data_IF_657030159092
#
_entry.id   IF_657030159092
#
_cell.length_a   1.000
_cell.length_b   1.000
_cell.length_c   1.000
_cell.angle_alpha   90.00
_cell.angle_beta   90.00
_cell.angle_gamma   90.00
#
_symmetry.space_group_name_H-M   'P 1'
#
loop_
_entity.id
_entity.type
_entity.pdbx_description
1 polymer ?
#
# COMPACT_ATOMS: atom_id res chain seq x y z
N UNK A 1 17.71 -3.57 -28.61
CA UNK A 1 16.98 -2.82 -27.93
C UNK A 1 18.04 -2.09 -26.42
N UNK A 2 18.39 -1.22 -25.58
CA UNK A 2 18.67 -0.69 -24.82
C UNK A 2 18.87 -1.44 -23.81
N UNK A 3 20.02 -1.90 -23.24
CA UNK A 3 20.38 -2.52 -21.69
C UNK A 3 19.65 -1.74 -21.08
N UNK A 4 18.78 -2.90 -19.59
CA UNK A 4 18.39 -2.35 -18.50
C UNK A 4 19.29 -1.29 -17.05
N UNK A 5 20.63 -1.88 -17.31
CA UNK A 5 21.85 -1.24 -16.28
C UNK A 5 21.64 0.81 -16.77
N UNK A 6 22.16 1.18 -15.68
CA UNK A 6 22.14 0.80 -14.34
C UNK A 6 20.80 0.49 -12.94
N UNK A 7 19.80 0.92 -14.36
CA UNK A 7 18.29 1.30 -13.13
C UNK A 7 18.43 2.11 -11.66
N UNK A 8 17.75 1.59 -10.88
CA UNK A 8 17.75 2.75 -9.83
C UNK A 8 16.36 3.53 -9.18
N UNK A 9 16.78 4.07 -8.32
CA UNK A 9 16.14 5.45 -7.90
C UNK A 9 16.73 6.13 -6.60
N UNK A 10 16.08 7.13 -5.96
CA UNK A 10 16.71 8.27 -5.45
C UNK A 10 16.39 7.65 -3.86
N UNK A 11 14.60 7.05 -4.20
CA UNK A 11 14.39 6.41 -2.87
C UNK A 11 15.30 5.16 -2.61
N UNK A 12 15.87 4.11 -3.56
CA UNK A 12 16.14 2.88 -3.33
C UNK A 12 17.64 3.16 -3.07
N UNK A 13 18.42 4.23 -3.63
CA UNK A 13 19.86 4.82 -3.35
C UNK A 13 20.07 4.99 -1.67
N UNK A 14 19.07 5.19 -0.73
CA UNK A 14 19.13 6.01 0.52
C UNK A 14 18.30 5.20 1.31
N UNK A 15 18.29 3.80 0.51
CA UNK A 15 18.01 2.73 1.91
C UNK A 15 18.79 2.55 3.05
N UNK A 16 20.03 2.70 2.90
CA UNK A 16 21.28 1.69 3.36
C UNK A 16 21.36 2.32 4.72
N UNK A 17 20.19 4.45 5.04
CA UNK A 17 20.44 4.82 6.14
C UNK A 17 19.31 3.95 6.89
N UNK A 18 18.41 3.00 6.72
CA UNK A 18 17.79 2.35 7.58
C UNK A 18 18.25 0.81 8.25
N UNK A 19 19.11 0.81 7.81
CA UNK A 19 20.15 -0.29 8.83
C UNK A 19 20.40 0.22 9.76
N UNK A 20 20.88 1.55 10.39
CA UNK A 20 21.67 2.19 11.42
C UNK A 20 20.94 3.28 11.97
N UNK A 21 19.97 3.78 11.22
CA UNK A 21 19.06 5.20 11.78
C UNK A 21 18.93 4.50 12.99
N UNK A 22 18.63 5.60 14.02
CA UNK A 22 17.55 5.94 15.04
C UNK A 22 16.28 5.36 15.31
N UNK A 23 15.56 4.98 14.15
CA UNK A 23 14.35 4.70 13.93
C UNK A 23 14.29 3.07 13.84
N UNK A 24 15.56 2.49 13.52
CA UNK A 24 15.30 1.17 13.53
C UNK A 24 14.67 0.11 14.58
N UNK A 25 13.87 -0.56 14.43
CA UNK A 25 13.19 -1.76 15.32
C UNK A 25 14.46 -2.93 15.85
N UNK A 26 14.58 -2.92 17.46
CA UNK A 26 16.10 -3.50 17.51
C UNK A 26 15.50 -4.63 17.97
N UNK A 27 14.30 -4.76 19.22
CA UNK A 27 13.78 -5.64 19.79
C UNK A 27 12.14 -5.71 19.38
N UNK A 28 11.12 -7.01 19.57
CA UNK A 28 10.51 -7.02 20.26
C UNK A 28 9.43 -6.22 20.96
N UNK A 29 8.65 -4.89 20.70
CA UNK A 29 8.15 -3.77 21.24
C UNK A 29 6.66 -4.89 21.68
N UNK A 30 5.60 -4.68 22.82
CA UNK A 30 4.45 -4.27 23.73
C UNK A 30 4.55 -3.08 24.24
N UNK A 31 3.04 -3.39 24.28
CA UNK A 31 2.80 -1.81 24.86
C UNK A 31 2.89 -2.15 26.53
N UNK A 32 2.95 -1.41 27.19
CA UNK A 32 3.42 -1.74 29.06
C UNK A 32 1.97 -2.11 29.71
N UNK A 33 0.74 -1.44 29.20
CA UNK A 33 -0.32 -2.10 29.89
C UNK A 33 -0.46 -3.35 29.35
N UNK A 34 -0.56 -4.05 28.36
CA UNK A 34 -1.15 -5.21 27.90
C UNK A 34 0.08 -6.41 28.50
N UNK A 35 1.13 -6.23 28.36
CA UNK A 35 1.99 -6.50 29.38
C UNK A 35 1.88 -6.79 30.74
N UNK A 36 1.75 -5.93 31.33
CA UNK A 36 1.55 -5.87 32.79
C UNK A 36 0.26 -6.52 33.15
N UNK A 37 -0.85 -6.29 32.59
CA UNK A 37 -1.76 -7.80 32.46
C UNK A 37 -1.91 -8.91 31.94
N UNK A 38 -0.57 -9.26 30.93
CA UNK A 38 -0.30 -10.69 30.75
C UNK A 38 0.45 -11.17 31.78
N UNK A 39 1.60 -10.44 32.21
CA UNK A 39 2.43 -11.02 32.95
C UNK A 39 1.50 -11.76 34.85
N UNK A 40 0.73 -10.97 34.94
CA UNK A 40 -0.22 -11.18 35.58
C UNK A 40 -1.32 -12.08 35.62
N UNK A 41 -1.94 -12.06 34.55
CA UNK A 41 -2.64 -13.21 34.10
C UNK A 41 -2.04 -14.53 34.05
N UNK A 42 -1.00 -14.46 33.48
CA UNK A 42 0.48 -15.69 33.22
C UNK A 42 0.52 -16.30 34.59
N UNK A 43 0.19 -15.93 35.94
CA UNK A 43 0.72 -15.85 37.52
C UNK A 43 -0.64 -16.82 37.71
N UNK A 44 -1.87 -16.07 37.54
CA UNK A 44 -3.31 -17.28 37.80
C UNK A 44 -3.23 -18.36 37.28
N UNK A 45 -2.94 -18.03 35.39
CA UNK A 45 -3.19 -19.16 34.86
C UNK A 45 -2.01 -19.95 34.24
N UNK A 46 -1.78 -21.19 34.05
CA UNK A 46 -1.11 -21.83 33.94
C UNK A 46 -1.30 -22.22 32.23
N UNK A 47 -2.59 -22.42 31.66
CA UNK A 47 -2.59 -22.06 30.08
C UNK A 47 -2.42 -20.90 29.76
N UNK A 48 -1.59 -20.49 28.71
CA UNK A 48 -1.45 -19.28 28.12
C UNK A 48 -2.67 -18.77 27.32
N UNK A 49 -3.77 -19.80 26.88
CA UNK A 49 -4.49 -19.31 26.24
C UNK A 49 -5.82 -18.89 27.10
N UNK A 50 -6.12 -19.65 28.43
CA UNK A 50 -6.81 -19.34 29.50
C UNK A 50 -6.18 -18.00 30.32
N UNK A 51 -5.33 -17.45 30.42
CA UNK A 51 -4.44 -16.14 30.28
C UNK A 51 -5.21 -15.48 29.53
N UNK A 52 -5.03 -15.11 27.90
CA UNK A 52 -5.49 -14.59 27.71
C UNK A 52 -6.91 -14.36 27.42
N UNK A 53 -7.66 -15.48 27.62
CA UNK A 53 -9.20 -15.17 27.87
C UNK A 53 -9.61 -14.45 29.07
N UNK A 54 -9.40 -14.48 30.25
CA UNK A 54 -9.31 -13.43 31.33
C UNK A 54 -8.97 -12.06 31.35
N UNK A 55 -8.43 -11.69 29.84
CA UNK A 55 -8.19 -10.09 30.02
C UNK A 55 -8.97 -9.92 28.70
N UNK A 56 -9.21 -10.62 27.63
CA UNK A 56 -9.90 -10.11 26.82
C UNK A 56 -11.91 -10.00 26.78
N UNK A 57 -12.31 -11.57 28.08
CA UNK A 57 -13.99 -11.74 28.45
C UNK A 57 -14.01 -10.04 29.27
N UNK A 58 -12.86 -9.48 30.47
CA UNK A 58 -13.12 -8.61 31.10
C UNK A 58 -12.82 -6.99 29.88
N UNK A 59 -14.47 -6.80 30.09
CA UNK A 59 -14.41 -5.47 29.18
C UNK A 59 -13.81 -4.46 29.89
N UNK A 60 -13.52 -3.89 30.90
CA UNK A 60 -12.27 -2.97 31.73
C UNK A 60 -10.90 -3.40 30.84
N UNK A 61 -10.40 -4.53 31.45
CA UNK A 61 -8.97 -4.96 30.96
C UNK A 61 -9.43 -4.76 29.45
N UNK A 62 -9.99 -5.26 28.38
CA UNK A 62 -9.72 -5.17 27.57
C UNK A 62 -9.94 -3.70 26.51
N UNK A 63 -10.57 -2.60 27.27
CA UNK A 63 -10.85 -1.08 26.79
C UNK A 63 -9.57 -0.77 27.13
N UNK A 64 -8.73 -1.21 28.30
CA UNK A 64 -7.87 -0.40 28.99
C UNK A 64 -6.58 -0.55 28.24
N UNK A 65 -6.49 -2.24 27.09
CA UNK A 65 -5.46 -1.86 25.75
C UNK A 65 -5.87 -1.27 24.93
N UNK A 66 -6.75 -1.63 24.52
CA UNK A 66 -7.62 -0.89 23.22
C UNK A 66 -7.48 0.25 22.98
N UNK A 67 -7.93 1.21 24.15
CA UNK A 67 -8.47 2.91 24.33
C UNK A 67 -8.02 3.81 23.41
N UNK A 68 -6.41 3.20 23.71
CA UNK A 68 -5.37 4.46 22.90
C UNK A 68 -4.24 4.30 21.89
N UNK A 69 -4.70 3.38 20.65
CA UNK A 69 -3.57 3.61 19.74
C UNK A 69 -3.07 4.95 19.63
N UNK A 70 -1.65 4.72 19.42
CA UNK A 70 -0.89 6.26 18.93
C UNK A 70 0.01 6.34 20.38
N UNK A 71 -1.20 6.53 21.31
CA UNK A 71 -0.26 7.18 22.56
C UNK A 71 1.18 6.56 23.16
N UNK A 72 1.62 5.96 22.19
CA UNK A 72 3.34 5.26 23.12
C UNK A 72 3.29 4.07 24.24
N UNK A 73 4.31 4.28 24.66
CA UNK A 73 4.62 3.14 25.97
C UNK A 73 4.87 2.02 25.47
N UNK A 74 5.47 1.97 24.72
CA UNK A 74 6.28 0.64 24.48
C UNK A 74 7.50 0.13 25.38
N UNK A 75 7.51 -1.10 25.32
CA UNK A 75 8.61 -1.48 26.34
C UNK A 75 9.08 -2.67 25.43
N UNK A 76 10.53 -3.09 25.71
CA UNK A 76 11.12 -4.25 25.54
C UNK A 76 10.54 -5.69 25.54
N UNK A 77 10.29 -6.46 25.04
CA UNK A 77 9.92 -8.06 25.20
C UNK A 77 11.12 -8.55 24.91
N UNK A 78 10.87 -10.47 25.12
CA UNK A 78 11.23 -11.08 24.35
C UNK A 78 10.35 -11.84 22.78
N UNK A 79 11.00 -12.73 22.33
CA UNK A 79 10.82 -13.19 21.27
C UNK A 79 9.57 -14.39 21.76
N UNK A 80 10.02 -14.77 23.04
CA UNK A 80 9.14 -16.22 23.86
C UNK A 80 8.12 -15.67 24.33
N UNK A 81 7.83 -14.50 24.79
CA UNK A 81 6.83 -13.67 25.72
C UNK A 81 5.84 -13.28 24.65
N UNK A 82 6.05 -13.18 23.29
CA UNK A 82 5.27 -11.99 21.94
C UNK A 82 4.67 -13.55 21.49
N UNK A 83 5.58 -14.38 21.13
CA UNK A 83 5.18 -15.39 19.75
C UNK A 83 3.98 -16.34 20.86
N UNK A 84 4.17 -16.76 22.56
CA UNK A 84 3.31 -17.32 23.03
C UNK A 84 1.92 -16.48 23.22
N UNK A 85 1.70 -15.41 23.53
CA UNK A 85 0.98 -14.39 23.60
C UNK A 85 0.11 -14.25 22.39
N UNK A 86 0.73 -14.08 21.01
CA UNK A 86 0.58 -14.60 19.79
C UNK A 86 -0.35 -15.66 19.67
N UNK A 87 0.37 -16.59 19.85
CA UNK A 87 -0.09 -17.95 19.38
C UNK A 87 -1.33 -18.44 20.76
N UNK A 88 -1.50 -17.67 21.75
CA UNK A 88 -2.83 -17.85 22.76
C UNK A 88 -3.99 -16.97 22.10
N UNK A 89 -3.32 -15.72 21.60
CA UNK A 89 -4.90 -14.96 21.10
C UNK A 89 -5.01 -15.87 19.96
N UNK A 90 -4.16 -16.32 18.95
CA UNK A 90 -4.81 -17.04 17.46
C UNK A 90 -5.82 -18.03 18.16
N UNK A 91 -5.22 -18.88 18.94
CA UNK A 91 -5.72 -20.16 19.53
C UNK A 91 -7.14 -19.55 20.09
N UNK A 92 -7.38 -19.04 21.29
CA UNK A 92 -8.35 -18.43 22.16
C UNK A 92 -9.90 -17.65 20.96
N UNK A 93 -9.12 -17.46 19.89
CA UNK A 93 -9.96 -16.28 18.90
C UNK A 93 -10.54 -17.33 17.73
N UNK A 94 -9.59 -18.16 17.27
CA UNK A 94 -10.16 -19.60 16.68
C UNK A 94 -10.86 -20.24 17.17
N UNK A 95 -10.52 -20.59 18.71
CA UNK A 95 -11.84 -21.69 19.27
C UNK A 95 -12.96 -21.13 19.21
N UNK A 96 -13.11 -19.78 19.88
CA UNK A 96 -14.20 -18.73 20.41
C UNK A 96 -15.49 -18.36 19.16
N UNK A 97 -14.68 -17.70 18.09
CA UNK A 97 -15.48 -16.96 17.14
C UNK A 97 -15.10 -17.57 15.97
N UNK A 98 -14.44 -18.65 15.51
CA UNK A 98 -13.82 -19.12 14.32
C UNK A 98 -12.88 -18.47 14.16
N UNK A 99 -12.08 -19.41 12.71
CA UNK A 99 -10.97 -18.76 12.32
C UNK A 99 -10.85 -17.99 11.47
N UNK A 100 -11.75 -17.42 10.68
CA UNK A 100 -12.37 -16.49 9.77
C UNK A 100 -12.37 -15.04 10.94
N UNK A 101 -12.14 -14.72 11.65
CA UNK A 101 -11.64 -13.76 12.51
C UNK A 101 -10.19 -13.61 13.39
N UNK A 102 -9.20 -14.29 12.59
CA UNK A 102 -8.13 -14.19 12.59
C UNK A 102 -7.40 -13.64 11.02
N UNK A 103 -7.36 -12.11 10.99
CA UNK A 103 -7.37 -11.64 9.66
C UNK A 103 -5.55 -10.76 9.02
N UNK A 104 -5.19 -11.14 8.43
CA UNK A 104 -4.15 -10.35 7.77
C UNK A 104 -3.82 -9.62 6.50
N UNK A 105 -3.18 -9.09 6.95
CA UNK A 105 -2.72 -7.87 5.50
C UNK A 105 -1.47 -7.59 5.25
N UNK A 106 -1.19 -8.37 3.82
CA UNK A 106 0.59 -8.16 3.42
C UNK A 106 -0.26 -7.36 1.74
N UNK A 107 0.51 -6.59 1.20
CA UNK A 107 0.51 -6.38 -0.02
C UNK A 107 1.36 -6.62 -0.94
N UNK A 108 1.12 -6.33 -2.26
CA UNK A 108 2.61 -6.90 -3.59
C UNK A 108 3.09 -7.93 -2.89
N UNK A 109 2.64 -8.72 -3.42
CA UNK A 109 3.66 -10.36 -3.45
C UNK A 109 4.84 -10.22 -3.99
N UNK A 110 4.47 -9.20 -5.01
CA UNK A 110 5.77 -9.30 -6.10
C UNK A 110 6.97 -8.88 -5.67
N UNK A 111 6.67 -7.70 -4.66
CA UNK A 111 7.99 -7.24 -4.36
C UNK A 111 8.91 -8.59 -3.06
N UNK A 112 8.11 -9.09 -2.88
CA UNK A 112 8.94 -10.16 -1.74
C UNK A 112 8.18 -11.26 -1.54
N UNK A 113 8.64 -11.92 -2.57
CA UNK A 113 7.30 -13.52 -2.64
C UNK A 113 7.31 -14.01 -1.29
N UNK A 114 8.83 -14.46 -0.65
CA UNK A 114 8.78 -15.47 0.69
C UNK A 114 7.86 -14.88 1.44
N UNK A 115 8.48 -13.72 1.90
CA UNK A 115 8.16 -12.51 2.78
C UNK A 115 6.17 -12.54 2.96
N UNK A 116 5.70 -12.09 2.11
CA UNK A 116 4.76 -12.48 1.86
C UNK A 116 3.82 -13.53 2.06
N UNK A 117 4.52 -14.67 1.42
CA UNK A 117 4.05 -15.80 1.57
C UNK A 117 3.74 -16.77 3.47
N UNK A 118 4.86 -15.88 3.89
CA UNK A 118 5.54 -16.27 5.45
C UNK A 118 4.13 -16.56 5.92
N UNK A 119 3.72 -14.80 6.24
CA UNK A 119 2.37 -14.53 7.07
C UNK A 119 1.02 -15.03 5.78
N UNK A 120 1.32 -14.93 4.74
CA UNK A 120 -0.48 -15.95 4.19
C UNK A 120 -0.57 -17.13 4.31
N UNK A 121 0.99 -18.14 4.15
CA UNK A 121 0.44 -19.66 4.85
C UNK A 121 0.27 -19.76 5.99
N UNK A 122 0.71 -18.90 7.05
CA UNK A 122 0.56 -19.12 8.47
C UNK A 122 -1.17 -19.00 8.86
N UNK A 123 -2.00 -18.08 8.20
CA UNK A 123 -3.33 -17.93 8.25
C UNK A 123 -4.01 -18.56 7.09
N UNK A 124 -3.45 -19.50 5.87
CA UNK A 124 -4.73 -20.51 5.26
C UNK A 124 -4.04 -21.61 6.32
N UNK A 125 -3.23 -21.75 6.83
CA UNK A 125 -3.37 -23.24 7.62
C UNK A 125 -4.30 -23.21 8.49
N UNK A 126 -4.14 -22.11 9.72
CA UNK A 126 -5.12 -22.31 10.19
C UNK A 126 -6.62 -21.64 9.97
N UNK A 127 -6.99 -21.32 8.38
CA UNK A 127 -8.40 -21.00 7.76
C UNK A 127 -8.44 -19.04 8.25
N UNK A 128 -7.19 -18.49 8.40
CA UNK A 128 -7.45 -17.03 8.65
C UNK A 128 -7.96 -16.12 7.11
N UNK A 129 -8.20 -15.73 7.42
CA UNK A 129 -8.53 -14.39 5.71
C UNK A 129 -7.36 -13.57 5.97
N UNK A 130 -6.77 -13.94 4.01
CA UNK A 130 -6.12 -13.05 3.43
C UNK A 130 -6.75 -12.35 2.80
N UNK A 131 -6.39 -10.70 3.46
CA UNK A 131 -6.77 -9.21 2.50
C UNK A 131 -6.35 -9.07 1.05
N UNK A 132 -7.56 -9.00 0.25
CA UNK A 132 -7.16 -8.36 -0.67
C UNK A 132 -6.51 -6.83 -0.76
N UNK A 133 -5.42 -6.58 -2.27
CA UNK A 133 -4.91 -5.24 -2.16
C UNK A 133 -5.20 -4.80 -3.52
N UNK A 134 -5.30 -5.20 -4.45
CA UNK A 134 -5.15 -4.35 -5.74
C UNK A 134 -6.60 -3.33 -5.59
N UNK A 135 -7.48 -4.05 -5.58
CA UNK A 135 -9.13 -3.54 -5.66
C UNK A 135 -9.11 -2.40 -4.29
N UNK A 136 -8.20 -2.88 -3.17
CA UNK A 136 -8.34 -1.86 -2.13
C UNK A 136 -7.25 -0.51 -2.55
N UNK A 137 -6.01 -0.69 -2.84
CA UNK A 137 -5.62 0.24 -3.77
C UNK A 137 -5.56 0.52 -4.49
N UNK A 138 -7.09 0.77 -5.41
CA UNK A 138 -7.10 1.09 -6.92
C UNK A 138 -6.52 1.29 -7.72
N UNK A 139 -5.75 0.08 -7.85
CA UNK A 139 -4.84 -0.59 -9.04
C UNK A 139 -5.17 -1.18 -9.84
N UNK A 140 -6.32 -1.93 -9.55
CA UNK A 140 -7.34 -2.93 -10.30
C UNK A 140 -8.23 -1.61 -11.36
N UNK A 141 -7.82 -1.57 -12.39
CA UNK A 141 -8.91 -0.53 -13.29
C UNK A 141 -9.59 -2.00 -13.63
N UNK A 142 -11.23 -1.24 -12.63
CA UNK A 142 -12.46 -2.08 -13.00
C UNK A 142 -13.01 -2.44 -14.71
N UNK A 143 -12.27 -1.84 -15.39
CA UNK A 143 -12.76 -1.64 -16.79
C UNK A 143 -11.45 -3.22 -17.80
N UNK A 144 -10.65 -3.43 -16.75
CA UNK A 144 -9.78 -4.82 -17.69
C UNK A 144 -10.05 -5.48 -17.36
N UNK A 145 -11.15 -6.32 -16.23
CA UNK A 145 -12.15 -7.22 -15.80
C UNK A 145 -13.13 -7.93 -16.67
N UNK A 146 -13.17 -6.97 -18.06
CA UNK A 146 -14.40 -7.55 -18.99
C UNK A 146 -13.91 -9.08 -19.68
N UNK A 147 -14.88 -9.74 -20.18
CA UNK A 147 -14.37 -10.99 -20.63
C UNK A 147 -13.80 -10.89 -22.04
N UNK A 148 -12.30 -11.61 -22.20
CA UNK A 148 -11.56 -10.67 -23.31
C UNK A 148 -9.92 -9.83 -23.12
N UNK A 149 -10.31 -9.06 -21.95
CA UNK A 149 -9.16 -8.68 -21.47
C UNK A 149 -8.28 -9.13 -20.09
N UNK A 150 -7.22 -10.10 -20.63
CA UNK A 150 -6.72 -10.39 -20.08
C UNK A 150 -5.72 -9.33 -19.10
N UNK A 151 -5.44 -9.00 -18.16
CA UNK A 151 -4.61 -8.28 -17.19
C UNK A 151 -2.65 -8.68 -18.41
N UNK A 152 -2.51 -8.60 -19.12
CA UNK A 152 -1.42 -8.10 -20.14
C UNK A 152 -1.13 -6.51 -20.46
N UNK A 153 -0.61 -6.31 -18.93
CA UNK A 153 0.89 -4.79 -19.30
C UNK A 153 1.98 -5.67 -20.21
N UNK A 154 2.60 -4.97 -21.35
CA UNK A 154 3.60 -4.95 -22.03
C UNK A 154 4.91 -4.90 -20.81
N UNK A 155 5.62 -6.09 -20.34
CA UNK A 155 6.59 -5.99 -19.55
C UNK A 155 8.27 -4.82 -20.17
N UNK A 156 7.57 -4.67 -21.55
CA UNK A 156 8.67 -3.73 -22.26
C UNK A 156 7.04 -3.00 -22.89
N UNK A 157 7.06 -1.93 -23.65
CA UNK A 157 6.78 -1.10 -24.35
C UNK A 157 7.78 -1.61 -25.30
N UNK A 158 8.21 -2.22 -26.65
CA UNK A 158 9.00 -2.87 -27.44
C UNK A 158 9.40 -1.54 -28.51
N UNK A 159 10.16 -0.55 -27.79
CA UNK A 159 10.92 0.60 -27.86
C UNK A 159 11.62 0.13 -29.54
N UNK A 160 11.72 -0.70 -30.36
CA UNK A 160 11.28 -0.88 -31.50
C UNK A 160 10.88 -0.50 -32.24
N UNK A 161 9.26 -1.15 -32.05
CA UNK A 161 8.23 -1.89 -33.09
C UNK A 161 6.74 -0.79 -32.60
N UNK A 162 7.32 0.10 -32.20
CA UNK A 162 5.54 0.89 -31.71
C UNK A 162 6.10 2.22 -32.38
N UNK A 163 5.18 3.01 -33.13
CA UNK A 163 5.70 4.01 -33.90
C UNK A 163 5.15 5.50 -32.78
N UNK A 164 4.07 5.13 -32.18
CA UNK A 164 3.53 6.34 -31.39
C UNK A 164 3.40 6.12 -30.08
N UNK A 165 3.59 6.42 -29.05
CA UNK A 165 3.28 5.84 -27.55
C UNK A 165 2.15 7.12 -27.09
N UNK A 166 1.22 6.67 -26.46
CA UNK A 166 0.17 7.98 -25.80
C UNK A 166 0.39 7.34 -24.54
N UNK A 167 0.58 8.32 -23.62
CA UNK A 167 0.81 8.76 -22.31
C UNK A 167 -0.24 9.20 -21.11
N UNK A 168 -1.39 8.47 -21.70
CA UNK A 168 -2.49 9.82 -20.60
C UNK A 168 -2.35 9.57 -19.12
N UNK A 169 -2.15 10.59 -18.16
CA UNK A 169 -1.74 10.83 -16.53
C UNK A 169 -0.97 9.78 -16.17
N UNK A 170 -0.20 9.47 -17.09
CA UNK A 170 1.42 8.68 -16.63
C UNK A 170 2.29 9.90 -16.62
N UNK A 171 2.85 10.29 -15.14
CA UNK A 171 4.19 10.98 -15.13
C UNK A 171 5.16 10.86 -15.24
N UNK A 172 5.17 10.45 -16.77
CA UNK A 172 6.45 9.83 -17.18
C UNK A 172 7.16 10.81 -18.48
N UNK A 173 6.88 11.97 -18.71
CA UNK A 173 7.78 12.53 -20.22
C UNK A 173 7.98 13.94 -19.38
N UNK A 174 7.46 15.04 -18.53
CA UNK A 174 7.65 15.75 -18.06
C UNK A 174 8.62 16.10 -16.57
N UNK A 175 8.00 15.38 -15.87
CA UNK A 175 8.74 15.10 -14.39
C UNK A 175 8.44 13.72 -13.87
N UNK A 176 9.57 12.59 -14.40
CA UNK A 176 9.28 11.23 -14.16
C UNK A 176 9.76 11.10 -12.40
N UNK A 177 8.18 10.78 -11.81
CA UNK A 177 8.33 10.70 -10.34
C UNK A 177 7.79 9.08 -9.80
N UNK A 178 7.28 8.30 -10.75
CA UNK A 178 6.50 6.56 -10.43
C UNK A 178 7.49 6.06 -11.34
N UNK A 179 8.16 6.19 -12.16
CA UNK A 179 8.82 5.01 -13.38
C UNK A 179 10.37 5.47 -13.27
N UNK A 180 11.02 5.79 -12.66
CA UNK A 180 12.44 6.34 -12.68
C UNK A 180 13.63 5.36 -13.27
N UNK A 181 13.35 3.91 -12.89
CA UNK A 181 14.14 3.22 -13.13
C UNK A 181 14.35 3.37 -15.06
N UNK A 182 13.28 3.38 -15.48
CA UNK A 182 12.64 3.07 -17.02
C UNK A 182 12.72 4.42 -17.68
N UNK A 183 13.32 5.45 -17.42
CA UNK A 183 12.83 6.77 -18.25
C UNK A 183 13.94 7.09 -19.54
N UNK A 184 14.82 6.21 -19.40
CA UNK A 184 15.98 6.40 -19.99
C UNK A 184 15.44 5.63 -21.67
N UNK A 185 14.46 5.12 -21.44
CA UNK A 185 13.84 4.45 -22.47
C UNK A 185 12.74 5.20 -23.52
N UNK A 186 12.13 5.79 -22.66
CA UNK A 186 11.38 7.04 -23.19
C UNK A 186 12.33 8.25 -23.97
N UNK A 187 13.23 8.77 -23.27
CA UNK A 187 14.34 9.78 -23.82
C UNK A 187 14.49 9.20 -24.89
N UNK A 188 15.45 7.76 -25.34
CA UNK A 188 16.40 6.88 -26.03
C UNK A 188 15.49 7.41 -27.15
N UNK A 189 14.05 6.99 -26.82
CA UNK A 189 13.20 7.21 -28.60
C UNK A 189 12.80 8.12 -28.38
N UNK A 190 12.61 9.48 -28.10
CA UNK A 190 12.68 10.60 -28.31
C UNK A 190 13.99 11.26 -29.32
N UNK A 191 15.11 10.51 -29.07
CA UNK A 191 16.11 10.82 -29.58
C UNK A 191 16.03 9.87 -30.85
N UNK A 192 15.61 9.12 -31.12
CA UNK A 192 14.71 7.85 -32.29
C UNK A 192 13.82 8.80 -33.33
N UNK A 193 13.26 9.92 -33.23
CA UNK A 193 12.44 10.88 -33.91
C UNK A 193 11.26 10.22 -33.91
N UNK A 194 10.89 9.52 -32.93
CA UNK A 194 9.55 9.04 -31.95
C UNK A 194 8.34 9.67 -31.55
N UNK A 195 7.12 10.23 -32.01
CA UNK A 195 6.35 11.21 -31.23
C UNK A 195 5.88 10.19 -30.16
N UNK A 196 6.38 11.28 -29.08
CA UNK A 196 5.68 11.23 -27.83
C UNK A 196 4.56 11.76 -27.36
N UNK A 197 3.24 11.83 -27.02
CA UNK A 197 2.47 13.10 -26.68
C UNK A 197 1.92 12.28 -25.03
N UNK A 198 1.94 13.30 -24.28
CA UNK A 198 1.40 13.45 -23.14
C UNK A 198 0.45 14.26 -22.59
N UNK A 199 -1.20 13.57 -22.02
CA UNK A 199 -2.07 14.09 -21.74
C UNK A 199 -1.90 14.49 -20.32
N UNK A 200 -1.55 15.74 -19.86
CA UNK A 200 -1.71 15.97 -18.42
C UNK A 200 -2.14 17.34 -17.95
N UNK A 201 -3.67 17.14 -17.31
CA UNK A 201 -4.35 18.54 -16.85
C UNK A 201 -3.81 19.47 -15.88
N UNK A 202 -2.46 19.04 -15.69
CA UNK A 202 -1.53 20.25 -14.69
C UNK A 202 0.10 20.13 -15.36
N UNK A 203 0.54 21.79 -15.70
CA UNK A 203 1.93 21.30 -16.00
C UNK A 203 2.66 21.93 -14.40
N UNK A 204 2.92 20.95 -13.57
CA UNK A 204 3.81 20.32 -12.93
C UNK A 204 5.61 21.16 -12.59
N UNK A 205 5.71 22.24 -13.14
CA UNK A 205 6.56 23.08 -12.62
C UNK A 205 6.34 24.69 -13.00
N UNK A 206 6.06 25.36 -12.32
CA UNK A 206 6.10 27.30 -12.49
C UNK A 206 7.18 27.24 -11.73
N UNK A 207 8.93 27.30 -12.23
CA UNK A 207 9.66 28.34 -12.27
C UNK A 207 9.41 29.28 -13.43
N UNK A 208 8.67 30.19 -13.33
CA UNK A 208 9.12 30.69 -14.44
C UNK A 208 10.55 30.99 -14.86
N UNK A 209 11.24 30.69 -16.19
CA UNK A 209 11.86 31.60 -16.73
C UNK A 209 10.89 31.88 -18.26
N UNK A 210 10.59 33.41 -18.13
CA UNK A 210 10.26 34.01 -19.56
C UNK A 210 10.97 34.83 -19.62
N UNK A 211 12.15 34.47 -21.65
CA UNK A 211 11.03 34.45 -22.82
C UNK A 211 11.74 34.09 -23.94
N UNK A 212 11.47 33.35 -24.91
CA UNK A 212 10.29 33.57 -25.66
C UNK A 212 10.27 32.65 -26.56
N UNK A 213 8.63 32.34 -27.14
CA UNK A 213 7.96 32.09 -28.02
C UNK A 213 6.78 32.35 -27.89
N UNK A 214 5.52 33.63 -28.39
CA UNK A 214 4.47 33.38 -28.26
C UNK A 214 3.34 32.19 -29.05
N UNK A 215 2.53 31.83 -27.96
CA UNK A 215 1.67 31.18 -28.65
C UNK A 215 0.34 31.62 -27.62
N UNK A 216 -0.60 31.67 -28.26
CA UNK A 216 -2.30 32.58 -27.85
C UNK A 216 -2.61 31.27 -26.85
N UNK A 217 -2.89 32.11 -25.66
CA UNK A 217 -3.97 31.71 -24.54
C UNK A 217 -5.67 31.65 -25.66
N UNK A 218 -6.22 30.41 -25.33
CA UNK A 218 -7.82 30.68 -25.87
C UNK A 218 -8.44 30.28 -24.79
N UNK A 219 -8.56 29.86 -23.50
CA UNK A 219 -9.28 29.72 -22.78
C UNK A 219 -10.95 30.24 -22.51
N UNK A 220 -12.07 29.97 -23.20
CA UNK A 220 -13.33 30.51 -23.01
C UNK A 220 -14.23 30.06 -22.14
N UNK A 221 -14.26 30.77 -20.73
CA UNK A 221 -15.63 30.15 -20.35
C UNK A 221 -17.01 30.40 -20.58
N UNK A 222 -17.76 29.24 -20.35
CA UNK A 222 -19.00 29.42 -21.07
C UNK A 222 -19.90 29.08 -20.06
N UNK A 223 -20.58 29.74 -19.67
CA UNK A 223 -21.66 29.50 -18.79
C UNK A 223 -22.62 28.58 -19.09
N UNK A 224 -23.28 27.77 -17.45
CA UNK A 224 -24.43 26.94 -18.34
C UNK A 224 -25.79 27.03 -18.84
N UNK A 225 -26.57 26.42 -19.41
CA UNK A 225 -28.19 26.08 -19.55
C UNK A 225 -28.40 24.54 -19.06
N UNK A 226 -29.14 24.15 -18.59
CA UNK A 226 -29.27 22.64 -18.22
C UNK A 226 -30.91 22.45 -17.19
N UNK A 227 -31.90 23.27 -17.91
CA UNK A 227 -33.12 22.05 -18.36
C UNK A 227 -33.26 21.66 -16.53
N UNK A 228 -34.46 22.65 -16.24
CA UNK A 228 -35.56 22.63 -14.93
C UNK A 228 -36.36 21.57 -15.41
N UNK A 229 -36.40 20.48 -14.86
CA UNK A 229 -37.67 19.64 -14.48
C UNK A 229 -38.25 19.92 -13.31
N UNK A 230 -39.64 20.51 -13.79
CA UNK A 230 -40.90 20.54 -12.77
C UNK A 230 -41.40 19.20 -12.45
N UNK A 231 -41.07 18.64 -10.88
CA UNK A 231 -42.13 17.74 -10.25
C UNK A 231 -42.61 18.27 -9.73
N UNK A 232 -43.75 18.40 -9.45
CA UNK A 232 -44.78 18.59 -8.44
C UNK A 232 -45.51 17.24 -7.44
N UNK A 233 -45.12 17.47 -6.09
CA UNK A 233 -45.16 16.72 -5.31
C UNK A 233 -47.00 17.36 -4.51
N UNK A 234 -47.60 16.34 -4.07
CA UNK A 234 -49.21 17.13 -3.85
C UNK A 234 -49.37 17.34 -2.12
N UNK A 235 -50.49 18.02 -1.58
CA UNK A 235 -51.12 18.00 -0.93
C UNK A 235 -51.80 19.30 -1.27
#
# INVERSE_FOLDING_TARGET
MPNHEPRGCPRGASYSWYLYSANRLKYPLMRKRLMKMWREAKKLHRDPVEAWASIIEDADKAKSSNRRGGRGGFVRSSWQEVNELIAASNVYTVKTYGPDRVAGFSPIPAMSMVSYASGARYLSLIGGTCLSFYDWYCDLPPASRKPGASRLTCQNPPTGTTPAILSPGALTCRKPVHRTPLLYRSTLQRHQNRRGDAGLCRNRQTVRFVAGAEAGDRCGDGAGDGSRHVARIPS
#
